data_IF_016645412452
#
_entry.id   IF_016645412452
#
_cell.length_a   1.000
_cell.length_b   1.000
_cell.length_c   1.000
_cell.angle_alpha   90.00
_cell.angle_beta   90.00
_cell.angle_gamma   90.00
#
_symmetry.space_group_name_H-M   'P 1'
#
loop_
_entity.id
_entity.type
_entity.pdbx_description
1 polymer ?
#
# COMPACT_ATOMS: atom_id res chain seq x y z
N UNK A 1 5.89 7.34 -11.97
CA UNK A 1 4.92 6.86 -12.20
C UNK A 1 4.88 5.50 -11.52
N UNK A 2 5.74 4.06 -11.93
CA UNK A 2 5.74 2.80 -11.79
C UNK A 2 6.10 2.70 -10.26
N UNK A 3 6.92 3.29 -9.67
CA UNK A 3 7.89 3.06 -9.04
C UNK A 3 7.33 3.38 -7.72
N UNK A 4 6.31 4.11 -7.42
CA UNK A 4 5.59 4.30 -5.94
C UNK A 4 4.76 3.02 -5.62
N UNK A 5 4.30 2.57 -6.38
CA UNK A 5 3.31 1.56 -5.59
C UNK A 5 4.36 0.38 -5.74
N UNK A 6 5.33 0.57 -6.22
CA UNK A 6 6.72 -0.70 -6.04
C UNK A 6 6.81 0.04 -4.35
N UNK A 7 7.33 0.92 -4.23
CA UNK A 7 7.84 1.42 -2.22
C UNK A 7 6.61 1.24 -1.68
N UNK A 8 5.30 1.44 -2.15
CA UNK A 8 4.45 1.30 -0.87
C UNK A 8 4.10 -0.21 -0.93
N UNK A 9 4.00 -0.76 -2.19
CA UNK A 9 3.73 -2.16 -1.78
C UNK A 9 5.08 -3.12 -0.79
N UNK A 10 6.16 -2.36 -1.04
CA UNK A 10 7.17 -2.49 -0.59
C UNK A 10 7.12 -2.27 0.94
N UNK A 11 6.63 -1.23 1.86
CA UNK A 11 6.27 -0.74 2.74
C UNK A 11 4.88 -1.47 3.87
N UNK A 12 4.14 -2.29 2.44
CA UNK A 12 3.23 -3.14 2.87
C UNK A 12 3.83 -4.73 3.21
N UNK A 13 4.60 -5.17 2.72
CA UNK A 13 5.68 -5.99 3.00
C UNK A 13 6.27 -6.14 4.14
N UNK A 14 6.89 -4.94 4.61
CA UNK A 14 7.38 -4.59 5.69
C UNK A 14 6.67 -4.57 7.62
N UNK A 15 5.32 -4.09 6.49
CA UNK A 15 4.10 -4.23 7.26
C UNK A 15 3.76 -5.03 8.10
N UNK A 16 3.66 -6.10 6.76
CA UNK A 16 3.06 -7.23 6.60
C UNK A 16 3.99 -8.47 7.34
N UNK A 17 4.77 -8.07 7.41
CA UNK A 17 6.37 -9.00 8.14
C UNK A 17 6.17 -9.39 9.78
N UNK A 18 7.21 -9.95 10.04
CA UNK A 18 7.52 -10.60 11.49
C UNK A 18 7.86 -9.24 12.77
N UNK A 19 7.56 -9.92 13.95
CA UNK A 19 8.05 -8.43 14.74
C UNK A 19 6.95 -7.51 15.43
N UNK A 20 6.95 -6.18 16.17
CA UNK A 20 6.55 -5.50 16.16
C UNK A 20 5.91 -4.35 15.90
N UNK A 21 4.73 -4.37 15.34
CA UNK A 21 4.01 -3.72 14.40
C UNK A 21 4.14 -1.66 14.25
N UNK A 22 4.82 -1.35 15.74
CA UNK A 22 5.01 -0.27 15.61
C UNK A 22 6.51 -0.17 14.86
N UNK A 23 7.90 -1.31 15.47
CA UNK A 23 9.34 -1.04 14.75
C UNK A 23 8.13 -1.46 12.96
N UNK A 24 7.74 -2.00 12.71
CA UNK A 24 7.65 -2.02 11.06
C UNK A 24 6.91 -0.89 10.56
N UNK A 25 6.21 -0.19 11.32
CA UNK A 25 5.34 1.01 10.86
C UNK A 25 6.51 1.84 10.81
N UNK A 26 7.50 2.05 11.49
CA UNK A 26 8.30 3.31 11.69
C UNK A 26 9.76 2.61 10.25
N UNK A 27 9.88 1.31 10.42
CA UNK A 27 10.71 1.39 9.12
C UNK A 27 10.15 1.24 7.50
N UNK A 28 9.08 0.73 7.55
CA UNK A 28 8.21 1.03 6.60
C UNK A 28 8.08 2.19 5.99
N UNK A 29 7.62 3.05 7.17
CA UNK A 29 7.50 4.75 6.91
C UNK A 29 8.94 5.57 6.44
N UNK A 30 9.96 5.31 7.55
CA UNK A 30 11.48 5.93 7.34
C UNK A 30 11.76 5.57 5.90
N UNK A 31 12.15 3.77 5.22
CA UNK A 31 12.83 3.77 4.38
C UNK A 31 11.91 3.46 3.59
N UNK A 32 10.89 3.35 3.13
CA UNK A 32 9.89 3.39 1.68
C UNK A 32 8.86 4.52 1.17
N UNK A 33 8.31 5.28 2.84
CA UNK A 33 7.12 6.06 2.50
C UNK A 33 7.84 7.42 2.58
N UNK A 34 8.72 7.56 3.32
CA UNK A 34 9.52 9.20 3.19
C UNK A 34 10.43 9.91 2.09
N UNK A 35 10.80 8.68 1.23
CA UNK A 35 10.83 9.17 -0.45
C UNK A 35 9.81 9.30 -1.48
N UNK A 36 8.95 9.08 -0.98
CA UNK A 36 7.65 9.67 -1.69
C UNK A 36 7.25 10.89 -1.59
N UNK A 37 7.08 11.26 -2.75
CA UNK A 37 6.55 12.86 -3.32
C UNK A 37 5.01 12.70 -3.05
N UNK A 38 4.78 13.90 -2.39
CA UNK A 38 2.81 13.90 -2.24
C UNK A 38 2.77 14.28 -3.60
N UNK A 39 3.18 15.24 -4.40
CA UNK A 39 2.85 15.66 -5.88
C UNK A 39 3.04 14.45 -6.96
N UNK A 40 3.37 13.36 -6.61
CA UNK A 40 2.76 12.27 -7.67
C UNK A 40 1.99 11.46 -7.62
N UNK A 41 1.03 11.43 -6.33
CA UNK A 41 0.29 10.94 -5.94
C UNK A 41 -0.92 11.38 -6.81
N UNK A 42 -1.97 10.47 -6.77
CA UNK A 42 -3.40 10.29 -7.48
C UNK A 42 -3.71 11.74 -6.62
N UNK A 43 -4.71 12.80 -7.24
CA UNK A 43 -5.62 13.69 -6.01
C UNK A 43 -6.28 13.23 -5.52
N UNK A 44 -7.21 12.41 -5.36
CA UNK A 44 -7.87 11.73 -4.17
C UNK A 44 -7.25 10.97 -3.16
N UNK A 45 -5.66 10.66 -3.02
CA UNK A 45 -5.31 9.99 -1.92
C UNK A 45 -3.99 10.47 -2.02
N UNK A 46 -3.73 11.89 -2.28
CA UNK A 46 -2.98 13.11 -1.94
C UNK A 46 -3.27 13.37 -0.54
N UNK A 47 -4.25 13.91 -0.51
CA UNK A 47 -4.92 14.63 0.79
C UNK A 47 -4.80 13.73 2.26
N UNK A 48 -5.11 12.57 1.96
CA UNK A 48 -5.36 11.35 2.76
C UNK A 48 -3.52 10.84 3.34
N UNK A 49 -2.99 10.81 2.18
CA UNK A 49 -1.59 10.66 2.42
C UNK A 49 -0.33 12.09 3.36
N UNK A 50 -1.16 13.33 2.94
CA UNK A 50 -0.40 14.49 3.48
C UNK A 50 -1.45 14.28 4.72
N UNK A 51 -2.40 14.03 5.01
CA UNK A 51 -2.63 14.04 6.17
C UNK A 51 -1.89 12.88 7.52
N UNK A 52 -1.88 11.87 6.92
CA UNK A 52 -0.98 10.54 7.41
C UNK A 52 0.21 10.86 8.02
N UNK A 53 0.88 11.78 6.49
CA UNK A 53 2.29 12.08 7.00
C UNK A 53 2.49 13.15 7.62
N UNK A 54 1.75 14.18 7.70
CA UNK A 54 1.41 15.10 9.11
C UNK A 54 1.23 14.54 10.21
N UNK A 55 -0.09 13.80 10.45
CA UNK A 55 0.16 12.84 11.92
C UNK A 55 1.26 12.50 12.60
N UNK A 56 2.15 11.41 11.82
CA UNK A 56 3.54 10.66 11.35
C UNK A 56 4.30 11.93 12.41
N UNK A 57 4.62 12.71 11.50
CA UNK A 57 5.24 14.25 11.93
C UNK A 57 4.89 14.99 13.21
N UNK A 58 3.74 15.28 13.66
CA UNK A 58 3.36 15.97 14.61
C UNK A 58 3.92 15.73 15.71
N UNK A 59 4.58 15.17 16.41
CA UNK A 59 5.50 15.05 17.46
C UNK A 59 6.91 15.40 17.67
N UNK A 60 6.94 16.20 18.16
CA UNK A 60 8.45 16.98 18.25
C UNK A 60 9.40 15.55 18.48
N UNK A 61 10.07 15.15 17.87
CA UNK A 61 11.49 14.40 18.11
C UNK A 61 11.92 14.59 19.52
N UNK A 62 12.51 13.74 20.25
CA UNK A 62 13.30 13.83 21.35
C UNK A 62 14.68 13.67 21.33
N UNK A 63 15.80 14.36 20.98
CA UNK A 63 17.13 13.54 20.98
C UNK A 63 17.69 12.87 20.01
N UNK A 64 17.14 13.69 18.59
CA UNK A 64 17.58 12.62 17.24
C UNK A 64 16.99 11.55 17.13
N UNK A 65 16.19 11.51 17.67
CA UNK A 65 15.28 10.34 16.96
C UNK A 65 14.28 10.88 15.73
N UNK A 66 14.05 10.11 15.05
CA UNK A 66 13.12 10.56 13.56
C UNK A 66 11.35 11.02 14.26
N UNK A 67 11.14 12.36 13.64
CA UNK A 67 9.57 12.54 13.69
C UNK A 67 8.49 10.88 13.89
N UNK A 68 8.67 10.35 12.74
CA UNK A 68 7.93 9.13 12.54
C UNK A 68 8.37 8.32 13.94
N UNK A 69 9.40 7.67 14.65
CA UNK A 69 9.77 7.08 16.23
C UNK A 69 9.16 8.14 16.87
N UNK A 70 9.41 9.19 17.22
CA UNK A 70 8.50 10.00 18.40
C UNK A 70 6.72 9.81 18.01
N UNK A 71 6.13 9.78 16.79
CA UNK A 71 4.72 9.62 16.89
C UNK A 71 4.59 7.95 17.07
N UNK A 72 5.24 7.10 16.69
CA UNK A 72 4.85 5.66 16.80
C UNK A 72 5.13 4.95 18.11
N UNK A 73 6.02 6.08 19.24
CA UNK A 73 6.19 6.12 20.46
C UNK A 73 4.71 6.53 21.25
N UNK A 74 4.76 7.34 21.21
CA UNK A 74 3.14 7.76 21.21
C UNK A 74 1.67 7.07 21.23
N UNK A 75 1.63 6.26 19.68
CA UNK A 75 0.64 5.52 19.20
C UNK A 75 0.77 4.32 20.14
N UNK A 76 -0.72 3.45 20.59
CA UNK A 76 -1.22 2.48 20.75
C UNK A 76 -1.24 0.92 19.89
N UNK A 77 -0.82 -0.16 20.41
CA UNK A 77 -0.24 -1.14 19.53
C UNK A 77 -1.69 -1.04 18.44
N UNK A 78 -2.86 -0.90 18.97
CA UNK A 78 -4.56 -0.91 17.90
C UNK A 78 -4.34 0.12 16.72
N UNK A 79 -3.66 1.51 17.62
CA UNK A 79 -3.64 2.87 16.97
C UNK A 79 -2.67 2.65 15.68
N UNK A 80 -1.13 1.71 16.20
CA UNK A 80 -0.32 1.28 14.77
C UNK A 80 -0.99 0.81 14.02
N UNK A 81 -1.88 -0.53 14.49
CA UNK A 81 -2.04 -1.15 13.24
C UNK A 81 -3.52 -0.53 12.39
N UNK A 82 -4.51 0.21 13.38
CA UNK A 82 -5.16 1.16 12.13
C UNK A 82 -4.37 2.49 11.32
N UNK A 83 -2.97 2.40 11.40
CA UNK A 83 -1.87 3.03 10.74
C UNK A 83 -1.68 2.64 9.47
N UNK A 84 -1.08 0.90 10.06
CA UNK A 84 -0.88 0.26 8.97
C UNK A 84 -2.00 0.15 7.86
N UNK A 85 -3.35 -0.26 8.31
CA UNK A 85 -4.68 0.04 7.36
C UNK A 85 -4.83 0.80 6.54
N UNK A 86 -4.91 2.22 6.90
CA UNK A 86 -4.87 3.66 6.74
C UNK A 86 -3.87 3.37 5.15
N UNK A 87 -2.39 3.34 5.48
CA UNK A 87 -1.62 2.64 4.45
C UNK A 87 -1.93 1.71 3.07
N UNK A 88 -2.31 0.73 3.71
CA UNK A 88 -3.07 -0.20 3.36
C UNK A 88 -4.19 0.28 2.29
N UNK A 89 -5.08 1.16 2.72
CA UNK A 89 -6.46 1.74 2.32
C UNK A 89 -5.94 2.64 0.97
N UNK A 90 -5.19 3.46 1.48
CA UNK A 90 -4.54 4.33 0.31
C UNK A 90 -3.55 3.83 -0.83
N UNK A 91 -3.14 2.18 -0.24
CA UNK A 91 -2.39 1.70 -1.39
C UNK A 91 -3.24 0.85 -2.75
N UNK A 92 -4.50 0.80 -2.01
CA UNK A 92 -5.03 -0.20 -3.14
C UNK A 92 -5.67 1.03 -3.95
N UNK A 93 -6.45 2.40 -3.53
CA UNK A 93 -6.89 3.45 -3.95
C UNK A 93 -5.58 3.74 -5.31
N UNK A 94 -4.21 4.07 -4.98
CA UNK A 94 -3.28 3.93 -5.67
C UNK A 94 -3.03 3.12 -6.73
N UNK A 95 -3.12 1.54 -6.28
CA UNK A 95 -3.63 0.46 -7.29
C UNK A 95 -4.37 0.43 -8.18
N UNK A 96 -5.36 1.49 -7.84
CA UNK A 96 -6.70 1.39 -8.48
C UNK A 96 -6.60 2.69 -9.68
N UNK A 97 -6.14 3.87 -9.44
CA UNK A 97 -5.72 4.79 -9.98
C UNK A 97 -4.62 4.03 -11.00
N UNK A 98 -3.93 3.52 -10.95
CA UNK A 98 -2.91 3.01 -12.33
C UNK A 98 -3.25 1.84 -12.52
N UNK A 99 -4.29 1.03 -11.96
CA UNK A 99 -5.23 -0.23 -12.93
C UNK A 99 -5.88 0.57 -14.22
N UNK A 100 -6.36 1.76 -13.70
CA UNK A 100 -7.33 2.83 -14.83
C UNK A 100 -6.24 3.13 -16.20
N UNK A 101 -5.33 3.17 -16.11
CA UNK A 101 -4.05 3.39 -17.07
C UNK A 101 -3.80 1.64 -18.03
N UNK A 102 -4.66 0.60 -17.22
CA UNK A 102 -4.39 -0.20 -18.48
C UNK A 102 -5.96 -0.59 -18.69
N UNK A 103 -5.95 -0.61 -20.15
CA UNK A 103 -7.37 -0.97 -20.69
C UNK A 103 -7.81 -2.44 -19.59
N UNK A 104 -9.30 -2.72 -19.52
CA UNK A 104 -9.51 -4.05 -19.27
C UNK A 104 -9.09 -5.42 -19.25
N UNK A 105 -7.97 -5.99 -18.38
CA UNK A 105 -8.65 -7.17 -18.39
C UNK A 105 -9.45 -7.41 -18.16
N UNK A 106 -10.55 -7.75 -19.27
CA UNK A 106 -11.23 -8.32 -20.07
C UNK A 106 -11.56 -9.75 -19.09
N UNK A 107 -12.25 -10.07 -17.98
CA UNK A 107 -12.31 -11.60 -18.10
C UNK A 107 -13.38 -11.52 -19.09
N UNK A 108 -12.07 -12.09 -20.25
CA UNK A 108 -12.97 -12.76 -21.36
C UNK A 108 -13.56 -14.53 -20.94
N UNK A 109 -14.87 -14.06 -20.55
CA UNK A 109 -15.37 -15.51 -19.90
C UNK A 109 -15.26 -16.03 -21.21
N UNK A 110 -15.00 -16.46 -22.52
CA UNK A 110 -15.43 -18.20 -23.29
C UNK A 110 -15.29 -18.73 -22.37
N UNK A 111 -16.45 -19.18 -21.07
CA UNK A 111 -17.04 -20.12 -21.44
C UNK A 111 -17.30 -20.52 -22.80
N UNK A 112 -16.29 -21.03 -23.84
CA UNK A 112 -16.83 -22.21 -24.62
C UNK A 112 -16.21 -23.17 -24.82
N UNK A 113 -17.13 -23.67 -24.04
CA UNK A 113 -16.84 -25.54 -24.03
C UNK A 113 -16.57 -26.43 -24.95
N UNK A 114 -14.68 -25.73 -24.75
CA UNK A 114 -13.87 -26.75 -26.19
C UNK A 114 -14.22 -28.13 -25.80
N UNK A 115 -15.22 -28.75 -26.57
CA UNK A 115 -15.19 -30.21 -26.09
C UNK A 115 -14.09 -31.23 -26.49
N UNK A 116 -13.03 -31.97 -25.55
CA UNK A 116 -12.33 -32.44 -26.53
C UNK A 116 -12.45 -33.66 -27.49
N UNK A 117 -11.70 -33.40 -28.58
CA UNK A 117 -11.64 -34.07 -29.57
C UNK A 117 -11.88 -35.78 -29.31
N UNK A 118 -11.85 -36.55 -28.48
CA UNK A 118 -12.51 -37.65 -27.98
C UNK A 118 -13.33 -37.55 -27.80
N UNK A 119 -14.59 -37.12 -27.95
CA UNK A 119 -15.93 -36.87 -27.40
C UNK A 119 -16.78 -37.32 -29.13
N UNK A 120 -16.06 -37.82 -30.18
CA UNK A 120 -16.61 -37.86 -30.76
C UNK A 120 -17.07 -39.29 -31.80
N UNK A 121 -17.90 -39.98 -30.85
CA UNK A 121 -18.33 -41.51 -31.20
C UNK A 121 -17.92 -41.66 -32.81
N UNK A 122 -16.85 -42.14 -33.22
CA UNK A 122 -17.14 -42.61 -34.64
C UNK A 122 -17.79 -43.75 -34.71
N UNK A 123 -18.85 -43.42 -35.91
CA UNK A 123 -19.61 -44.68 -36.31
C UNK A 123 -18.89 -46.09 -36.98
#
# INVERSE_FOLDING_TARGET
MADHVNRFHAALIVLAGHGHVKQRLIEAFEKHLADIDEDDLPVTVKQSFADLRCEMNRITPLHGESPICASVRKLSLDEAGDCAGRVATIFAEVARCQGEAAPAARLNGKDETQIPPFLVKTV
#
